data_IF_326464246052
#
_entry.id   IF_326464246052
#
_cell.length_a   1.000
_cell.length_b   1.000
_cell.length_c   1.000
_cell.angle_alpha   90.00
_cell.angle_beta   90.00
_cell.angle_gamma   90.00
#
_symmetry.space_group_name_H-M   'P 1'
#
loop_
_entity.id
_entity.type
_entity.pdbx_description
1 polymer ?
#
# COMPACT_ATOMS: atom_id res chain seq x y z
N UNK A 1 13.78 -11.50 -11.34
CA UNK A 1 12.92 -10.73 -10.51
C UNK A 1 13.06 -9.32 -11.49
N UNK A 2 14.08 -9.16 -12.17
CA UNK A 2 14.69 -7.84 -13.34
C UNK A 2 13.60 -7.93 -14.43
N UNK A 3 13.40 -9.14 -15.04
CA UNK A 3 12.58 -9.34 -16.09
C UNK A 3 11.25 -8.89 -16.28
N UNK A 4 10.80 -9.47 -14.81
CA UNK A 4 9.29 -9.19 -14.30
C UNK A 4 9.23 -7.84 -14.02
N UNK A 5 10.04 -7.21 -13.20
CA UNK A 5 9.88 -5.30 -13.40
C UNK A 5 9.81 -5.23 -15.05
N UNK A 6 10.55 -5.45 -15.76
CA UNK A 6 10.27 -4.69 -17.12
C UNK A 6 8.67 -4.99 -18.13
N UNK A 7 8.29 -6.03 -17.43
CA UNK A 7 6.86 -6.46 -18.40
C UNK A 7 5.90 -5.31 -17.82
N UNK A 8 5.74 -4.37 -18.60
CA UNK A 8 4.27 -3.70 -18.71
C UNK A 8 3.29 -4.04 -17.91
N UNK A 9 2.76 -4.95 -18.44
CA UNK A 9 1.84 -5.44 -17.21
C UNK A 9 2.16 -6.37 -16.00
N UNK A 10 3.62 -6.19 -15.80
CA UNK A 10 3.58 -6.42 -14.34
C UNK A 10 3.51 -5.43 -13.57
N UNK A 11 3.57 -3.89 -14.01
CA UNK A 11 3.20 -2.33 -13.22
C UNK A 11 1.88 -3.05 -13.14
N UNK A 12 0.79 -2.92 -14.17
CA UNK A 12 -0.64 -3.28 -13.51
C UNK A 12 -1.36 -4.07 -12.85
N UNK A 13 -0.87 -5.41 -13.07
CA UNK A 13 -1.01 -6.20 -11.71
C UNK A 13 -0.45 -5.87 -10.16
N UNK A 14 0.59 -5.87 -10.25
CA UNK A 14 0.95 -5.23 -8.84
C UNK A 14 1.05 -3.89 -8.57
N UNK A 15 0.22 -3.05 -8.99
CA UNK A 15 -0.23 -1.45 -8.69
C UNK A 15 -0.36 -1.47 -7.15
N UNK A 16 -1.02 -2.18 -6.47
CA UNK A 16 -1.82 -2.05 -5.72
C UNK A 16 -0.50 -2.27 -4.31
N UNK A 17 0.44 -3.40 -4.46
CA UNK A 17 1.72 -3.43 -3.62
C UNK A 17 2.72 -2.80 -4.22
N UNK A 18 2.47 -1.60 -5.42
CA UNK A 18 3.37 -0.60 -5.60
C UNK A 18 3.17 0.40 -4.89
N UNK A 19 1.31 0.42 -4.61
CA UNK A 19 1.50 2.07 -3.91
C UNK A 19 2.01 1.65 -2.92
N UNK A 20 1.50 0.13 -1.75
CA UNK A 20 1.75 0.23 -0.34
C UNK A 20 3.36 0.36 0.25
N UNK A 21 3.93 -0.20 -0.81
CA UNK A 21 5.38 0.25 -0.41
C UNK A 21 5.77 1.71 -0.50
N UNK A 22 5.30 2.04 -1.19
CA UNK A 22 5.21 4.10 -1.52
C UNK A 22 4.69 4.47 -0.25
N UNK A 23 3.64 4.23 0.74
CA UNK A 23 3.03 4.53 1.62
C UNK A 23 3.47 4.10 2.86
N UNK A 24 3.99 3.09 3.30
CA UNK A 24 5.12 2.53 3.68
C UNK A 24 5.93 2.76 4.05
N UNK A 25 6.53 3.52 3.04
CA UNK A 25 8.18 3.96 3.18
C UNK A 25 7.69 5.48 3.58
N UNK A 26 6.40 6.68 3.64
CA UNK A 26 6.17 7.91 3.90
C UNK A 26 6.02 7.36 5.34
N UNK A 27 5.18 6.81 5.88
CA UNK A 27 5.37 6.18 7.26
C UNK A 27 6.37 6.06 8.23
N UNK A 28 6.97 5.31 7.87
CA UNK A 28 9.03 4.68 8.07
C UNK A 28 9.33 6.35 7.64
N UNK A 29 9.73 7.16 7.38
CA UNK A 29 10.39 8.41 7.08
C UNK A 29 10.09 8.82 8.06
N UNK A 30 8.77 9.25 8.13
CA UNK A 30 8.05 10.26 9.04
C UNK A 30 8.58 10.02 10.04
N UNK A 31 8.62 8.47 11.15
CA UNK A 31 8.41 8.12 12.14
C UNK A 31 10.09 8.71 12.47
N UNK A 32 11.24 8.49 11.70
CA UNK A 32 12.69 7.93 12.00
C UNK A 32 12.43 9.60 12.13
N UNK A 33 12.01 10.56 11.08
CA UNK A 33 12.44 12.04 10.87
C UNK A 33 11.97 12.33 12.42
N UNK A 34 10.65 12.07 13.03
CA UNK A 34 10.82 12.71 13.95
C UNK A 34 10.99 11.78 15.52
N UNK A 35 11.87 11.19 15.65
CA UNK A 35 12.45 10.25 16.37
C UNK A 35 11.58 9.34 16.70
N UNK A 36 10.62 9.14 16.41
CA UNK A 36 9.45 8.31 17.27
C UNK A 36 10.01 6.95 17.11
N UNK A 37 9.13 5.60 18.40
CA UNK A 37 9.15 4.38 17.88
C UNK A 37 7.92 4.07 17.66
N UNK A 38 7.79 2.96 17.28
CA UNK A 38 6.59 2.30 16.66
C UNK A 38 5.72 2.65 18.08
N UNK A 39 5.96 2.02 19.05
CA UNK A 39 5.08 2.73 20.16
C UNK A 39 4.08 3.89 20.29
N UNK A 40 5.55 5.10 19.84
CA UNK A 40 5.09 5.98 20.14
C UNK A 40 3.83 6.80 18.87
N UNK A 41 4.24 6.79 17.66
CA UNK A 41 3.62 6.87 16.55
C UNK A 41 1.94 6.30 16.82
N UNK A 42 2.32 5.05 17.38
CA UNK A 42 0.74 4.00 17.46
C UNK A 42 -0.02 4.92 18.59
N UNK A 43 0.45 5.20 19.77
CA UNK A 43 -0.22 6.22 20.92
C UNK A 43 -0.71 7.60 20.30
N UNK A 44 -0.08 7.91 19.37
CA UNK A 44 -0.24 9.42 18.89
C UNK A 44 -1.24 9.30 18.05
N UNK A 45 -1.13 8.27 16.80
CA UNK A 45 -2.54 7.97 16.26
C UNK A 45 -3.48 7.41 16.67
N UNK A 46 -3.71 6.56 18.11
CA UNK A 46 -4.55 6.55 18.18
C UNK A 46 -4.73 5.06 18.29
N UNK A 47 -3.95 3.86 18.11
CA UNK A 47 -3.93 2.93 17.79
C UNK A 47 -2.98 1.82 18.24
N UNK A 48 -3.18 0.56 18.15
CA UNK A 48 -2.06 -0.09 19.03
C UNK A 48 -0.52 0.12 18.06
N UNK A 49 0.88 -0.38 18.58
CA UNK A 49 1.75 -0.65 18.07
C UNK A 49 1.79 -1.62 17.37
N UNK A 50 1.03 -2.63 17.49
CA UNK A 50 0.70 -4.27 16.53
C UNK A 50 0.12 -4.15 15.52
N UNK A 51 -1.11 -2.41 15.26
CA UNK A 51 -1.67 -1.99 13.74
C UNK A 51 -0.51 -1.40 13.19
N UNK A 52 0.62 -0.74 14.16
CA UNK A 52 1.61 0.18 13.26
C UNK A 52 3.08 -0.78 12.48
N UNK A 53 3.25 -1.93 13.63
CA UNK A 53 3.83 -3.04 12.81
C UNK A 53 3.78 -4.02 11.77
N UNK A 54 2.43 -4.02 11.83
CA UNK A 54 1.81 -4.76 10.88
C UNK A 54 1.87 -3.95 9.33
N UNK A 55 1.21 -2.26 9.41
CA UNK A 55 0.77 -1.38 8.69
C UNK A 55 2.55 -1.15 7.81
N UNK A 56 3.74 -1.12 8.72
CA UNK A 56 4.97 -0.78 8.41
C UNK A 56 5.23 -2.32 7.56
N UNK A 57 5.05 -3.23 7.94
CA UNK A 57 5.24 -4.79 7.32
C UNK A 57 4.35 -4.61 5.85
N UNK A 58 3.50 -4.08 5.77
CA UNK A 58 2.83 -3.75 4.24
C UNK A 58 1.68 -4.34 4.25
N UNK A 59 1.23 -5.55 5.69
CA UNK A 59 -0.21 -5.71 5.91
C UNK A 59 -1.14 -4.72 6.27
N UNK A 60 -1.94 -4.32 5.25
CA UNK A 60 -3.07 -2.92 5.45
C UNK A 60 -4.34 -4.03 5.92
N UNK A 61 -5.02 -3.94 6.91
CA UNK A 61 -6.13 -4.79 7.41
C UNK A 61 -7.32 -3.87 7.06
N UNK A 62 -7.12 -2.19 6.94
CA UNK A 62 -8.52 -2.04 6.69
C UNK A 62 -7.53 -0.31 6.06
N UNK A 63 -8.69 0.02 4.89
CA UNK A 63 -8.23 1.52 4.79
C UNK A 63 -8.25 2.45 5.56
N UNK A 64 -9.54 2.11 6.20
CA UNK A 64 -10.02 3.43 7.53
C UNK A 64 -8.74 3.76 8.30
N UNK A 65 -8.10 2.45 8.79
CA UNK A 65 -7.12 2.25 9.58
C UNK A 65 -5.64 3.10 9.07
N UNK A 66 -5.54 2.54 7.56
CA UNK A 66 -4.55 2.97 7.20
C UNK A 66 -4.24 4.85 6.92
N UNK A 67 -5.48 5.02 6.72
CA UNK A 67 -5.99 6.80 6.27
C UNK A 67 -6.34 7.64 7.76
N UNK A 68 -6.46 6.98 9.07
CA UNK A 68 -5.96 7.00 10.49
C UNK A 68 -4.33 7.70 10.91
N UNK A 69 -3.39 6.94 10.43
CA UNK A 69 -1.93 6.73 10.39
C UNK A 69 -1.78 7.67 9.47
N UNK A 70 -2.24 8.30 8.24
CA UNK A 70 -1.69 8.96 7.16
C UNK A 70 -2.00 10.32 7.44
N UNK A 71 -3.73 10.57 8.15
CA UNK A 71 -3.85 11.99 8.38
C UNK A 71 -2.80 12.57 9.41
N UNK A 72 -3.05 11.56 10.09
CA UNK A 72 -1.60 12.26 11.70
C UNK A 72 -0.47 12.69 11.35
N UNK A 73 0.56 11.68 10.09
CA UNK A 73 1.59 12.21 9.35
C UNK A 73 1.31 13.24 8.41
N UNK A 74 0.26 14.03 7.80
CA UNK A 74 -0.37 15.11 7.16
C UNK A 74 -0.11 14.33 5.54
N UNK A 75 -0.30 13.36 5.57
CA UNK A 75 -1.16 12.37 4.57
C UNK A 75 -2.74 12.09 3.85
N UNK A 76 -3.16 12.06 3.02
CA UNK A 76 -4.60 11.22 3.08
C UNK A 76 -4.29 10.18 1.80
N UNK A 77 -5.09 9.35 1.91
CA UNK A 77 -5.33 8.22 0.37
C UNK A 77 -6.17 8.27 -0.73
N UNK A 78 -6.34 7.83 -1.74
CA UNK A 78 -6.78 7.93 -2.69
C UNK A 78 -7.05 6.76 -2.93
N UNK A 79 -8.34 6.21 -3.47
CA UNK A 79 -8.54 5.06 -4.00
C UNK A 79 -8.81 5.13 -4.98
N UNK A 80 -8.38 4.19 -6.03
CA UNK A 80 -9.33 4.13 -7.31
C UNK A 80 -8.74 3.19 -8.03
N UNK A 81 -10.42 2.54 -8.72
CA UNK A 81 -10.08 1.58 -9.43
C UNK A 81 -9.60 2.07 -10.83
N UNK A 82 -8.67 1.10 -11.49
CA UNK A 82 -7.82 1.78 -12.82
C UNK A 82 -7.87 0.77 -13.69
N UNK A 83 -8.34 0.76 -14.85
CA UNK A 83 -8.86 0.03 -16.07
C UNK A 83 -7.70 -0.57 -16.06
N UNK A 84 -7.61 -1.75 -16.72
CA UNK A 84 -6.90 -2.96 -17.51
C UNK A 84 -6.32 -2.09 -18.59
N UNK A 85 -5.89 -2.80 -19.37
CA UNK A 85 -5.33 -2.46 -20.53
C UNK A 85 -6.14 -3.60 -21.29
N UNK A 86 -7.05 -3.29 -22.61
CA UNK A 86 -7.71 -4.80 -23.19
C UNK A 86 -6.87 -5.61 -23.73
N UNK A 87 -5.55 -5.93 -23.51
CA UNK A 87 -4.81 -6.53 -23.80
C UNK A 87 -4.66 -7.70 -22.26
N UNK A 88 -4.49 -7.45 -21.52
CA UNK A 88 -4.39 -7.78 -20.32
C UNK A 88 -5.39 -8.49 -20.12
N UNK A 89 -6.48 -7.56 -19.92
CA UNK A 89 -8.04 -7.96 -19.52
C UNK A 89 -8.51 -9.35 -20.60
N UNK A 90 -7.79 -9.46 -21.79
CA UNK A 90 -8.55 -10.42 -22.50
C UNK A 90 -7.58 -11.70 -21.91
N UNK A 91 -6.08 -11.34 -21.83
CA UNK A 91 -5.19 -12.78 -21.02
C UNK A 91 -6.17 -13.36 -19.96
N UNK A 92 -6.17 -12.43 -19.06
CA UNK A 92 -6.79 -12.56 -17.59
C UNK A 92 -8.54 -13.45 -17.74
N UNK A 93 -9.07 -12.95 -18.84
CA UNK A 93 -10.12 -13.50 -18.71
C UNK A 93 -10.57 -15.46 -19.45
N UNK A 94 -9.37 -15.38 -20.13
CA UNK A 94 -8.38 -16.77 -20.47
C UNK A 94 -8.35 -17.60 -19.73
N UNK A 95 -7.79 -17.16 -19.03
CA UNK A 95 -6.85 -17.82 -17.84
C UNK A 95 -7.80 -18.43 -16.74
N UNK A 96 -8.34 -17.36 -16.34
CA UNK A 96 -10.01 -17.29 -15.15
C UNK A 96 -10.82 -17.76 -15.58
N UNK A 97 -11.08 -18.13 -16.60
CA UNK A 97 -12.19 -18.57 -17.23
C UNK A 97 -13.48 -17.45 -16.62
N UNK A 98 -13.42 -16.00 -16.65
CA UNK A 98 -13.81 -15.50 -16.02
C UNK A 98 -15.18 -14.48 -17.14
N UNK A 99 -16.35 -14.50 -17.05
CA UNK A 99 -17.26 -14.66 -18.12
C UNK A 99 -17.67 -12.98 -17.96
#
# INVERSE_FOLDING_TARGET
>A
MQELLKDPHFKELHELEHQKFGIVKKIIDYRIKHSLTQKDLAKRAGMSQQHISKIENGEFSSVATLQKVLLFIGYTVKIEAIPLSTKLKNRLEKVLHVR
#
